data_IF_331411763374
#
_entry.id   IF_331411763374
#
_cell.length_a   1.000
_cell.length_b   1.000
_cell.length_c   1.000
_cell.angle_alpha   90.00
_cell.angle_beta   90.00
_cell.angle_gamma   90.00
#
_symmetry.space_group_name_H-M   'P 1'
#
loop_
_entity.id
_entity.type
_entity.pdbx_description
1 polymer ?
#
# COMPACT_ATOMS: atom_id res chain seq x y z
N UNK A 1 5.17 -25.40 -0.94
CA UNK A 1 4.61 -25.15 0.77
C UNK A 1 6.45 -24.71 1.12
N UNK A 2 6.71 -23.36 1.83
CA UNK A 2 8.06 -22.85 2.03
C UNK A 2 9.04 -23.74 2.93
N UNK A 3 9.49 -25.19 2.77
CA UNK A 3 9.99 -26.15 3.69
C UNK A 3 10.46 -25.76 4.76
N UNK A 4 11.85 -25.88 4.85
CA UNK A 4 12.34 -25.60 6.13
C UNK A 4 11.85 -24.26 6.45
N UNK A 5 11.42 -23.04 5.57
CA UNK A 5 11.38 -21.79 5.99
C UNK A 5 9.75 -21.26 6.40
N UNK A 6 9.18 -22.27 5.96
CA UNK A 6 7.41 -22.08 6.68
C UNK A 6 7.53 -21.63 7.45
N UNK A 7 8.25 -22.06 8.98
CA UNK A 7 8.13 -20.93 10.34
C UNK A 7 8.21 -19.55 9.71
N UNK A 8 9.27 -19.15 9.31
CA UNK A 8 9.60 -17.69 8.99
C UNK A 8 8.02 -17.07 8.60
N UNK A 9 8.17 -17.84 7.27
CA UNK A 9 6.86 -17.21 6.32
C UNK A 9 5.13 -16.83 7.38
N UNK A 10 5.17 -18.23 8.55
CA UNK A 10 4.08 -17.83 9.19
C UNK A 10 4.61 -16.57 10.17
N UNK A 11 5.08 -16.75 10.91
CA UNK A 11 5.59 -15.16 11.75
C UNK A 11 5.75 -14.09 10.85
N UNK A 12 5.76 -13.88 9.94
CA UNK A 12 5.95 -12.58 8.71
C UNK A 12 4.62 -12.24 8.62
N UNK A 13 3.66 -13.50 8.45
CA UNK A 13 2.51 -13.08 8.10
C UNK A 13 1.29 -12.36 8.71
N UNK A 14 1.46 -13.25 10.53
CA UNK A 14 0.80 -13.07 11.05
C UNK A 14 1.72 -11.50 12.21
N UNK A 15 2.80 -11.18 11.94
CA UNK A 15 3.59 -9.90 12.33
C UNK A 15 2.84 -8.94 11.46
N UNK A 16 2.28 -9.03 10.12
CA UNK A 16 2.58 -8.15 8.65
C UNK A 16 0.43 -7.89 9.30
N UNK A 17 -0.20 -8.91 9.38
CA UNK A 17 -1.76 -9.21 9.42
C UNK A 17 -1.98 -7.88 11.07
N UNK A 18 -1.21 -8.61 11.94
CA UNK A 18 -0.70 -7.48 13.41
C UNK A 18 -0.88 -6.15 13.17
N UNK A 19 -0.26 -5.52 12.83
CA UNK A 19 0.11 -4.23 12.13
C UNK A 19 -0.96 -3.87 10.83
N UNK A 20 -1.25 -4.35 10.12
CA UNK A 20 -1.91 -3.94 9.11
C UNK A 20 -3.57 -3.08 9.92
N UNK A 21 -3.91 -1.89 8.89
CA UNK A 21 -4.84 -0.78 9.20
C UNK A 21 -6.09 -1.72 9.12
N UNK A 22 -7.01 -1.31 9.84
CA UNK A 22 -8.59 -1.60 9.64
C UNK A 22 -8.99 -0.64 8.65
N UNK A 23 -10.24 -0.70 7.85
CA UNK A 23 -10.60 0.19 6.67
C UNK A 23 -10.32 -0.12 5.10
N UNK A 24 -10.99 0.42 4.18
CA UNK A 24 -11.25 0.45 3.54
C UNK A 24 -9.70 1.41 2.82
N UNK A 25 -9.25 0.80 2.19
CA UNK A 25 -8.07 1.56 1.25
C UNK A 25 -7.24 0.80 0.11
N UNK A 26 -6.38 0.88 -0.69
CA UNK A 26 -5.30 0.30 -1.35
C UNK A 26 -4.03 -0.07 -0.79
N UNK A 27 -4.13 -1.30 -0.83
CA UNK A 27 -2.57 -1.81 -0.53
C UNK A 27 -1.47 -2.03 -1.51
N UNK A 28 -0.70 -0.93 -1.73
CA UNK A 28 0.23 -1.33 -2.51
C UNK A 28 1.18 -2.31 -1.66
N UNK A 29 1.48 -3.87 -1.89
CA UNK A 29 1.91 -4.79 -1.71
C UNK A 29 3.03 -4.78 -2.29
N UNK A 30 3.18 -4.45 -3.23
CA UNK A 30 4.43 -4.44 -4.43
C UNK A 30 4.91 -3.32 -5.48
N UNK A 31 6.14 -3.12 -5.29
CA UNK A 31 6.46 -2.06 -6.51
C UNK A 31 7.91 -2.55 -7.22
N UNK A 32 7.92 -2.96 -7.90
CA UNK A 32 9.52 -3.20 -8.46
C UNK A 32 10.05 -2.37 -10.34
N UNK A 33 11.31 -2.63 -10.20
CA UNK A 33 11.73 -1.93 -11.09
C UNK A 33 12.97 -3.00 -11.44
N UNK A 34 12.99 -2.77 -12.76
CA UNK A 34 14.61 -3.61 -13.20
C UNK A 34 15.78 -3.18 -12.48
N UNK A 35 16.66 -3.43 -12.21
CA UNK A 35 18.01 -3.17 -11.70
C UNK A 35 18.49 -2.01 -12.82
N UNK A 36 18.69 -2.40 -13.88
CA UNK A 36 18.89 -0.94 -14.93
C UNK A 36 18.29 -0.23 -15.08
N UNK A 37 16.97 -0.09 -14.68
CA UNK A 37 15.96 1.00 -14.91
C UNK A 37 15.96 1.85 -13.66
N UNK A 38 16.86 1.56 -12.15
CA UNK A 38 16.58 1.99 -11.31
C UNK A 38 17.29 3.17 -10.93
N UNK A 39 16.91 4.35 -10.05
CA UNK A 39 17.16 5.88 -10.13
C UNK A 39 17.12 6.37 -11.18
N UNK A 40 15.99 6.19 -12.05
CA UNK A 40 15.63 6.08 -13.48
C UNK A 40 14.31 7.03 -12.98
N UNK A 41 13.32 7.04 -11.87
CA UNK A 41 11.96 7.47 -11.42
C UNK A 41 11.02 6.83 -11.64
N UNK A 42 11.22 5.50 -12.13
CA UNK A 42 10.31 4.61 -12.54
C UNK A 42 9.13 4.11 -11.75
N UNK A 43 9.67 3.61 -10.52
CA UNK A 43 8.91 3.62 -9.06
C UNK A 43 7.67 4.99 -8.64
N UNK A 44 8.30 5.96 -8.79
CA UNK A 44 8.31 7.05 -8.75
C UNK A 44 6.86 7.95 -10.13
N UNK A 45 6.95 7.45 -11.06
CA UNK A 45 5.99 6.90 -12.47
C UNK A 45 4.71 6.12 -11.86
N UNK A 46 5.21 5.44 -11.38
CA UNK A 46 4.38 4.07 -10.93
C UNK A 46 2.85 4.91 -10.28
N UNK A 47 3.55 5.31 -8.87
CA UNK A 47 3.25 5.45 -7.68
C UNK A 47 2.16 7.06 -8.35
N UNK A 48 2.57 7.95 -9.27
CA UNK A 48 2.12 8.85 -9.78
C UNK A 48 0.64 8.73 -10.53
N UNK A 49 1.10 7.59 -11.16
CA UNK A 49 -0.07 7.04 -12.06
C UNK A 49 -1.19 6.59 -10.89
N UNK A 50 -1.07 5.55 -10.56
CA UNK A 50 -1.98 5.29 -9.48
C UNK A 50 -2.38 6.32 -8.93
N UNK A 51 -2.23 7.25 -8.26
CA UNK A 51 -2.81 8.42 -7.33
C UNK A 51 -3.63 9.20 -8.12
N UNK A 52 -3.20 9.03 -9.87
CA UNK A 52 -4.10 10.07 -10.50
C UNK A 52 -5.02 9.17 -10.79
N UNK A 53 -5.43 7.95 -11.34
CA UNK A 53 -6.07 7.22 -11.45
C UNK A 53 -6.76 6.76 -10.01
N UNK A 54 -6.58 6.72 -9.16
CA UNK A 54 -7.37 6.50 -7.84
C UNK A 54 -7.49 7.57 -6.44
N UNK A 55 -7.69 8.78 -6.90
CA UNK A 55 -7.36 9.68 -6.15
C UNK A 55 -8.21 9.58 -5.13
N UNK A 56 -9.51 9.44 -4.81
CA UNK A 56 -10.82 9.29 -3.61
C UNK A 56 -10.14 7.94 -2.59
N UNK A 57 -8.57 7.35 -2.85
CA UNK A 57 -8.86 5.68 -1.67
C UNK A 57 -7.77 6.34 -1.12
N UNK A 58 -8.00 6.19 0.50
CA UNK A 58 -6.44 6.16 1.45
C UNK A 58 -5.54 4.84 1.04
N UNK A 59 -4.37 5.07 0.98
CA UNK A 59 -3.23 4.03 0.72
C UNK A 59 -2.55 3.98 1.50
N UNK A 60 -2.17 2.47 1.79
CA UNK A 60 -1.18 1.74 2.77
C UNK A 60 0.10 1.51 1.98
N UNK A 61 1.07 1.07 2.70
CA UNK A 61 2.24 0.23 2.31
C UNK A 61 2.94 -0.11 3.75
N UNK A 62 3.92 -0.95 3.78
CA UNK A 62 5.05 -1.79 4.29
C UNK A 62 6.26 -1.06 3.89
N UNK A 63 7.25 0.12 3.96
CA UNK A 63 8.48 0.19 3.49
C UNK A 63 9.56 -0.77 4.05
N UNK A 64 10.45 -1.20 3.54
CA UNK A 64 11.33 -2.51 3.77
C UNK A 64 12.81 -1.60 4.06
N UNK A 65 12.76 -0.04 3.74
CA UNK A 65 13.91 0.42 4.55
C UNK A 65 14.03 2.02 4.44
N UNK A 66 14.96 2.60 4.49
CA UNK A 66 14.72 4.17 4.91
C UNK A 66 14.71 5.09 3.73
N UNK A 67 15.58 4.07 2.61
CA UNK A 67 15.64 4.99 1.37
C UNK A 67 14.47 4.92 0.50
N UNK A 68 13.17 3.89 0.68
CA UNK A 68 11.64 3.43 0.13
C UNK A 68 11.17 4.59 1.59
N UNK A 69 11.12 4.51 2.53
CA UNK A 69 10.41 5.68 3.30
C UNK A 69 10.52 7.28 3.05
N UNK A 70 11.75 7.28 2.49
CA UNK A 70 12.20 8.61 1.78
C UNK A 70 10.96 9.03 0.13
N UNK A 71 11.42 7.94 -0.67
CA UNK A 71 10.52 7.76 -1.28
C UNK A 71 8.91 7.84 -1.54
N UNK A 72 8.23 6.90 -0.48
CA UNK A 72 6.65 6.93 -0.20
C UNK A 72 6.42 8.57 0.04
N UNK A 73 7.82 8.89 1.22
CA UNK A 73 7.36 10.61 1.61
C UNK A 73 6.80 11.24 0.51
N UNK A 74 8.02 11.22 -0.07
CA UNK A 74 7.78 12.38 -1.47
C UNK A 74 6.28 12.57 -2.10
N UNK A 75 5.81 11.19 -2.10
CA UNK A 75 4.36 10.99 -2.93
C UNK A 75 3.37 11.29 -1.52
N UNK A 76 3.32 11.57 -0.71
CA UNK A 76 2.03 11.69 0.57
C UNK A 76 2.22 11.38 1.73
N UNK A 77 2.66 10.00 1.77
CA UNK A 77 2.65 8.92 3.01
C UNK A 77 3.24 9.74 4.10
N UNK A 78 2.82 8.84 5.50
CA UNK A 78 3.13 9.30 6.27
C UNK A 78 3.17 8.51 6.97
N UNK A 79 4.56 8.19 7.67
CA UNK A 79 5.16 6.55 8.68
C UNK A 79 3.85 6.75 9.91
N UNK A 80 3.63 5.27 10.17
CA UNK A 80 2.68 5.31 11.69
C UNK A 80 4.02 4.28 12.71
N UNK A 81 4.60 4.54 12.84
CA UNK A 81 5.60 3.79 13.75
C UNK A 81 6.57 2.37 13.33
N UNK A 82 6.79 1.90 13.74
CA UNK A 82 7.72 0.79 13.45
C UNK A 82 7.45 -0.74 13.52
N UNK A 83 8.16 -1.94 12.83
CA UNK A 83 7.58 -3.08 13.32
C UNK A 83 9.17 -3.73 13.24
N UNK A 84 9.13 -5.12 14.21
CA UNK A 84 10.44 -5.81 13.41
C UNK A 84 9.66 -7.31 13.44
N UNK A 85 9.79 -8.33 12.16
CA UNK A 85 9.90 -9.17 12.27
C UNK A 85 10.69 -10.68 12.63
N UNK A 86 10.60 -11.31 13.91
CA UNK A 86 11.22 -12.06 14.56
C UNK A 86 12.75 -11.52 14.74
N UNK A 87 13.57 -11.76 14.43
CA UNK A 87 15.16 -11.09 14.60
C UNK A 87 15.61 -10.27 12.78
N UNK A 88 14.54 -10.49 12.29
CA UNK A 88 14.71 -9.69 10.90
C UNK A 88 14.90 -8.17 10.61
N UNK A 89 14.42 -8.01 9.35
CA UNK A 89 14.17 -6.81 8.95
C UNK A 89 13.16 -5.93 9.42
N UNK A 90 13.49 -4.57 9.61
CA UNK A 90 12.42 -3.58 10.07
C UNK A 90 11.39 -2.69 9.25
N UNK A 91 10.17 -3.01 9.17
CA UNK A 91 9.39 -2.50 8.30
C UNK A 91 9.02 -0.93 8.90
N UNK A 92 8.40 -0.35 8.09
CA UNK A 92 7.97 1.31 8.36
C UNK A 92 6.65 1.19 7.65
N UNK A 93 5.04 0.52 8.67
CA UNK A 93 3.67 0.87 7.82
C UNK A 93 4.05 3.07 7.65
N UNK A 94 3.17 2.97 6.12
CA UNK A 94 3.25 4.19 6.11
C UNK A 94 1.72 4.52 5.44
N UNK A 95 0.94 5.37 6.15
CA UNK A 95 -0.24 5.69 5.33
C UNK A 95 -0.33 7.20 4.24
N UNK A 96 -1.26 6.96 3.39
CA UNK A 96 -1.24 8.12 2.34
C UNK A 96 -3.33 8.78 2.67
N UNK A 97 -3.53 9.58 3.15
CA UNK A 97 -5.06 9.64 3.04
C UNK A 97 -5.60 9.97 1.42
N UNK A 98 -6.84 9.72 1.56
CA UNK A 98 -7.21 10.37 -0.38
C UNK A 98 -7.22 11.46 -0.72
N UNK A 99 -7.06 11.82 -1.47
CA UNK A 99 -6.91 13.66 -2.56
C UNK A 99 -8.50 13.54 -2.08
N UNK A 100 -9.00 14.61 -1.30
CA UNK A 100 -10.81 15.08 -0.98
C UNK A 100 -10.67 15.95 -2.13
N UNK A 101 -9.70 16.34 -2.48
CA UNK A 101 -10.33 17.60 -4.21
C UNK A 101 -10.69 17.06 -5.27
N UNK A 102 -11.10 16.02 -4.99
CA UNK A 102 -11.99 15.18 -6.01
C UNK A 102 -13.66 14.79 -5.47
N UNK A 103 -13.86 14.90 -4.61
CA UNK A 103 -14.69 13.94 -3.54
C UNK A 103 -16.35 14.98 -3.84
N UNK A 104 -16.05 15.98 -3.85
CA UNK A 104 -16.69 17.17 -4.50
C UNK A 104 -17.44 16.97 -6.19
N UNK A 105 -17.28 16.23 -6.73
CA UNK A 105 -17.89 16.24 -7.76
C UNK A 105 -18.15 15.09 -8.24
N UNK A 106 -18.33 14.05 -7.10
CA UNK A 106 -19.20 12.55 -7.40
C UNK A 106 -20.12 12.64 -6.78
N UNK A 107 -20.90 13.74 -5.91
CA UNK A 107 -21.96 14.01 -5.57
C UNK A 107 -22.94 14.21 -6.28
N UNK A 108 -22.65 14.87 -7.51
CA UNK A 108 -23.34 14.74 -8.96
C UNK A 108 -23.84 13.51 -9.57
N UNK A 109 -23.66 12.23 -9.29
CA UNK A 109 -23.92 10.82 -10.00
C UNK A 109 -24.81 10.45 -9.31
N UNK A 110 -26.41 10.25 -9.28
CA UNK A 110 -27.61 9.59 -8.74
C UNK A 110 -26.61 8.04 -8.42
N UNK A 111 -27.70 7.00 -7.83
CA UNK A 111 -27.42 5.99 -6.62
C UNK A 111 -27.11 4.80 -7.55
N UNK A 112 -25.74 4.16 -6.98
CA UNK A 112 -25.37 3.11 -7.44
C UNK A 112 -26.06 2.00 -7.27
N UNK A 113 -26.51 1.50 -8.87
CA UNK A 113 -27.19 0.29 -9.28
C UNK A 113 -26.74 -0.54 -8.05
N UNK A 114 -27.44 -1.65 -7.59
CA UNK A 114 -27.22 -2.97 -7.01
C UNK A 114 -26.97 -3.63 -7.46
N UNK A 115 -25.99 -4.27 -7.46
CA UNK A 115 -25.64 -5.60 -8.28
C UNK A 115 -26.32 -6.88 -7.22
N UNK A 116 -27.09 -7.70 -7.87
CA UNK A 116 -27.52 -9.06 -6.94
C UNK A 116 -26.57 -9.92 -6.90
N UNK A 117 -26.46 -10.46 -5.82
CA UNK A 117 -25.47 -11.58 -5.41
C UNK A 117 -26.16 -12.86 -6.49
N UNK A 118 -24.60 -13.68 -6.58
CA UNK A 118 -24.64 -14.41 -7.70
C UNK A 118 -25.41 -16.54 -7.19
N UNK A 119 -26.29 -16.25 -7.94
CA UNK A 119 -27.21 -17.66 -7.21
C UNK A 119 -25.81 -18.83 -7.87
N UNK A 120 -26.26 -19.86 -6.44
CA UNK A 120 -25.74 -21.03 -6.92
C UNK A 120 -25.76 -21.90 -8.00
#
# INVERSE_FOLDING_TARGET
MCGPDAPHFTELEATFAKHHPSGEHHHLSHIATLPSAQGHGAGAALLRHHFRTYPAWDAYLEAASLRLTALYSRHGFVGRGTFVVGHGPTFWPMWRPASTARATDLSARGPMMSFPPPTA
#
